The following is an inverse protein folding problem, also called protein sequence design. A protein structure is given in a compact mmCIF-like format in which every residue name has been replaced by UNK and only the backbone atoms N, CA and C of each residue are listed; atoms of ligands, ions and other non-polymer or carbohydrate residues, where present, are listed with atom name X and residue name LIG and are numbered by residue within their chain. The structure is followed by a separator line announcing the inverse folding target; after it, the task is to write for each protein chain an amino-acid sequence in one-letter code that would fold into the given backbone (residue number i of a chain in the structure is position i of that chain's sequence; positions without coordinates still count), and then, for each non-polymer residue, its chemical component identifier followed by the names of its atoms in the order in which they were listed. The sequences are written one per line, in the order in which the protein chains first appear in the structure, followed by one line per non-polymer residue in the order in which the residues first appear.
data_IF_412606190965
#
_entry.id   IF_412606190965
#
_cell.length_a   1.000
_cell.length_b   1.000
_cell.length_c   1.000
_cell.angle_alpha   90.00
_cell.angle_beta   90.00
_cell.angle_gamma   90.00
#
_symmetry.space_group_name_H-M   'P 1'
#
loop_
_entity.id
_entity.type
_entity.pdbx_description
1 polymer ?
#
# COMPACT_ATOMS: atom_id res chain seq x y z
N UNK A 1 5.81 26.76 -0.10
CA UNK A 1 5.27 25.91 -0.53
C UNK A 1 6.15 25.50 -1.35
N UNK A 2 6.44 24.60 -1.91
CA UNK A 2 7.39 24.21 -2.98
C UNK A 2 6.34 22.43 -3.43
N UNK A 3 5.98 23.04 -4.54
CA UNK A 3 5.13 22.25 -5.50
C UNK A 3 5.96 20.65 -5.65
N UNK A 4 5.13 19.74 -5.09
CA UNK A 4 5.26 18.17 -4.78
C UNK A 4 4.98 18.03 -6.04
N UNK A 5 4.93 18.45 -7.04
CA UNK A 5 5.28 17.43 -8.30
C UNK A 5 6.08 16.91 -8.43
N UNK A 6 6.12 15.53 -8.37
CA UNK A 6 7.09 14.62 -8.65
C UNK A 6 7.58 14.94 -10.31
N UNK A 7 9.32 14.68 -10.52
CA UNK A 7 9.23 15.21 -11.63
C UNK A 7 9.07 14.29 -12.84
N UNK A 8 8.67 15.10 -13.91
CA UNK A 8 8.31 14.29 -15.13
C UNK A 8 9.43 13.22 -15.50
N UNK A 9 9.39 11.97 -15.74
CA UNK A 9 10.05 11.14 -16.80
C UNK A 9 11.57 10.87 -16.53
N UNK A 10 11.91 10.97 -15.11
CA UNK A 10 13.35 9.87 -15.45
C UNK A 10 13.25 8.77 -14.23
N UNK A 11 13.07 7.47 -14.81
CA UNK A 11 13.08 6.45 -13.75
C UNK A 11 14.47 6.38 -13.20
N UNK A 12 14.13 6.85 -12.16
CA UNK A 12 15.27 6.91 -10.77
C UNK A 12 14.97 5.61 -10.52
N UNK A 13 16.57 5.45 -10.24
CA UNK A 13 16.90 3.66 -9.42
C UNK A 13 17.70 4.36 -8.61
N UNK A 14 17.85 3.33 -7.58
CA UNK A 14 18.49 3.52 -6.70
C UNK A 14 20.17 2.69 -6.35
N UNK A 15 20.40 2.03 -7.92
CA UNK A 15 21.42 1.04 -7.98
C UNK A 15 21.69 0.02 -7.34
N UNK A 16 20.63 -0.66 -6.58
CA UNK A 16 20.37 -1.68 -6.42
C UNK A 16 19.35 -2.65 -6.88
N UNK A 17 19.13 -3.80 -6.78
CA UNK A 17 18.60 -4.94 -7.54
C UNK A 17 17.64 -5.29 -7.02
N UNK A 18 16.63 -5.08 -7.12
CA UNK A 18 15.70 -6.22 -7.00
C UNK A 18 15.19 -7.92 -7.65
N UNK A 19 15.25 -8.93 -6.90
CA UNK A 19 15.46 -10.05 -7.37
C UNK A 19 14.59 -11.08 -6.97
N UNK A 20 13.88 -11.77 -7.57
CA UNK A 20 12.77 -12.59 -7.18
C UNK A 20 13.42 -13.74 -7.15
N UNK A 21 12.97 -14.66 -5.99
CA UNK A 21 13.70 -16.39 -5.60
C UNK A 21 12.77 -17.20 -6.06
N UNK A 22 13.09 -18.23 -6.38
CA UNK A 22 12.43 -19.29 -6.50
C UNK A 22 11.54 -19.70 -5.08
N UNK A 23 9.89 -20.19 -4.92
CA UNK A 23 9.24 -20.71 -4.01
C UNK A 23 10.23 -21.78 -3.49
N UNK A 24 10.63 -22.91 -4.04
CA UNK A 24 11.04 -24.29 -4.04
C UNK A 24 13.17 -23.77 -3.50
N UNK A 25 13.45 -22.55 -3.34
CA UNK A 25 14.59 -21.85 -3.11
C UNK A 25 14.95 -22.27 -1.70
N UNK A 26 16.63 -23.11 -1.19
CA UNK A 26 16.83 -23.57 -0.17
C UNK A 26 17.71 -21.93 0.32
N UNK A 27 16.96 -21.49 1.34
CA UNK A 27 17.49 -19.89 1.56
C UNK A 27 18.37 -20.24 2.00
N UNK A 28 19.29 -20.65 2.88
CA UNK A 28 20.30 -21.02 4.10
C UNK A 28 21.24 -21.76 2.65
N UNK A 29 21.05 -22.50 2.37
CA UNK A 29 22.31 -22.71 1.13
C UNK A 29 22.13 -21.53 -0.02
N UNK A 30 21.18 -20.86 -0.31
CA UNK A 30 21.63 -19.43 -1.05
C UNK A 30 22.48 -18.68 -0.83
N UNK A 31 22.10 -18.43 1.00
CA UNK A 31 22.63 -17.24 1.47
C UNK A 31 23.98 -17.60 1.94
N UNK A 32 24.33 -19.06 2.44
CA UNK A 32 25.83 -19.42 2.06
C UNK A 32 27.05 -19.64 1.23
N UNK A 33 26.31 -19.80 -0.28
CA UNK A 33 26.75 -19.32 -1.57
C UNK A 33 27.05 -17.68 -1.75
N UNK A 34 26.32 -17.29 -1.18
CA UNK A 34 26.76 -16.07 -1.65
C UNK A 34 27.87 -14.92 -0.30
N UNK A 35 27.58 -15.35 1.02
CA UNK A 35 28.72 -14.89 1.56
C UNK A 35 29.83 -15.67 1.37
N UNK A 36 30.09 -16.85 0.69
CA UNK A 36 31.26 -17.33 0.41
C UNK A 36 32.14 -16.52 -0.41
N UNK A 37 31.78 -15.71 -1.34
CA UNK A 37 31.91 -14.85 -2.22
C UNK A 37 32.16 -13.44 -1.65
N UNK A 38 32.05 -13.63 -0.47
CA UNK A 38 32.33 -12.14 0.74
C UNK A 38 31.39 -11.24 0.93
N UNK A 39 29.89 -11.43 0.31
CA UNK A 39 28.72 -10.71 0.50
C UNK A 39 28.40 -11.07 2.22
N UNK A 40 28.02 -9.53 2.72
CA UNK A 40 27.16 -9.37 3.35
C UNK A 40 25.62 -9.99 3.44
N UNK A 41 25.28 -11.14 3.90
CA UNK A 41 23.90 -11.18 3.40
C UNK A 41 22.72 -11.57 5.31
N UNK A 42 21.81 -10.51 4.89
CA UNK A 42 21.02 -10.81 6.08
C UNK A 42 19.74 -11.29 5.68
N UNK A 43 19.24 -12.15 6.24
CA UNK A 43 17.71 -12.51 6.61
C UNK A 43 16.55 -11.72 7.10
N UNK A 44 15.38 -11.55 6.77
CA UNK A 44 14.81 -10.50 7.87
C UNK A 44 13.91 -11.72 8.66
N UNK A 45 13.54 -12.41 8.77
CA UNK A 45 13.32 -13.26 9.75
C UNK A 45 13.94 -14.13 11.04
N UNK A 46 15.71 -13.91 10.48
CA UNK A 46 16.27 -13.49 11.32
C UNK A 46 16.73 -12.28 12.52
N UNK A 47 15.43 -11.24 11.65
CA UNK A 47 16.03 -9.85 12.56
C UNK A 47 14.54 -9.66 12.64
N UNK A 48 13.58 -10.51 13.01
CA UNK A 48 12.34 -10.46 13.92
C UNK A 48 11.38 -9.92 13.05
N UNK A 49 11.70 -10.25 11.46
CA UNK A 49 10.55 -10.08 10.64
C UNK A 49 10.78 -8.55 10.16
N UNK A 50 11.68 -7.58 10.79
CA UNK A 50 11.67 -6.42 10.06
C UNK A 50 13.78 -5.93 10.03
N UNK A 51 13.60 -5.79 8.86
CA UNK A 51 15.43 -5.18 8.76
C UNK A 51 15.53 -4.22 9.58
N UNK A 52 16.60 -3.72 10.19
CA UNK A 52 17.00 -2.35 10.47
C UNK A 52 17.19 -1.58 9.34
N UNK A 53 16.53 -0.17 9.42
CA UNK A 53 17.36 0.75 7.94
C UNK A 53 18.10 0.72 8.10
N UNK A 54 19.49 1.03 9.30
CA UNK A 54 20.67 1.10 8.45
C UNK A 54 21.81 -0.39 7.92
N UNK A 55 21.21 -1.31 8.59
CA UNK A 55 20.84 -2.87 7.86
C UNK A 55 20.64 -3.02 6.57
N UNK A 56 19.36 -2.36 6.36
CA UNK A 56 18.80 -1.91 4.69
C UNK A 56 20.10 -0.86 3.85
N UNK A 57 20.64 -0.39 4.57
CA UNK A 57 21.72 0.75 3.63
C UNK A 57 23.35 0.06 3.54
N UNK A 58 23.36 -0.72 4.56
CA UNK A 58 25.10 -1.82 4.82
C UNK A 58 25.03 -2.67 4.09
N UNK A 59 23.95 -3.32 3.81
CA UNK A 59 24.01 -5.34 3.32
C UNK A 59 24.37 -5.24 2.24
N UNK A 60 25.16 -6.26 1.86
CA UNK A 60 25.31 -6.51 0.30
C UNK A 60 23.76 -7.24 -0.07
N UNK A 61 23.32 -7.82 0.19
CA UNK A 61 22.17 -8.56 0.19
C UNK A 61 20.98 -8.40 1.46
N UNK A 62 19.93 -8.96 0.98
CA UNK A 62 19.25 -8.61 1.81
C UNK A 62 17.95 -9.68 1.45
N UNK A 63 17.41 -10.50 2.08
CA UNK A 63 16.96 -11.78 2.01
C UNK A 63 15.48 -11.56 2.16
N UNK A 64 14.09 -10.93 2.26
CA UNK A 64 13.11 -11.16 2.87
C UNK A 64 12.37 -12.71 2.52
N UNK A 65 12.89 -13.24 3.28
CA UNK A 65 12.27 -15.11 3.06
C UNK A 65 10.84 -15.26 3.04
N UNK A 66 10.04 -14.95 3.64
CA UNK A 66 8.62 -15.09 3.31
C UNK A 66 8.25 -14.15 2.20
N UNK A 67 8.82 -13.14 2.01
CA UNK A 67 8.72 -12.11 0.73
C UNK A 67 9.36 -13.82 -0.75
N UNK A 68 10.10 -14.55 -0.50
CA UNK A 68 11.22 -14.90 -1.52
C UNK A 68 11.84 -14.05 -2.08
N UNK A 69 12.18 -12.89 -1.71
CA UNK A 69 12.49 -11.70 -2.21
C UNK A 69 14.06 -11.56 -1.84
N UNK A 70 14.83 -10.49 -2.55
CA UNK A 70 16.45 -10.28 -2.38
C UNK A 70 16.28 -8.82 -3.13
N UNK A 71 16.60 -8.02 -2.11
CA UNK A 71 17.61 -6.73 -2.35
C UNK A 71 18.41 -6.95 -2.35
N UNK A 72 19.44 -6.87 -3.34
CA UNK A 72 21.07 -6.85 -3.56
C UNK A 72 21.64 -5.62 -3.87
N UNK A 73 22.89 -4.97 -3.23
CA UNK A 73 23.66 -3.81 -3.48
C UNK A 73 24.15 -4.34 -5.33
N UNK A 74 25.09 -3.25 -5.45
CA UNK A 74 25.75 -3.18 -6.96
C UNK A 74 26.91 -4.26 -6.77
N UNK A 75 26.62 -5.75 -7.33
CA UNK A 75 27.61 -7.09 -6.91
C UNK A 75 28.91 -7.05 -7.60
N UNK A 76 29.72 -7.04 -6.72
CA UNK A 76 31.21 -7.56 -7.32
C UNK A 76 31.31 -8.50 -8.51
N UNK A 77 32.28 -8.12 -9.27
CA UNK A 77 32.31 -9.65 -10.28
C UNK A 77 32.01 -10.98 -9.32
N UNK A 78 32.40 -11.19 -8.32
CA UNK A 78 32.51 -12.41 -8.01
C UNK A 78 30.93 -13.18 -7.40
N UNK A 79 30.15 -11.83 -6.86
CA UNK A 79 29.26 -11.77 -7.03
C UNK A 79 28.16 -11.99 -7.84
N UNK A 80 28.33 -11.29 -9.06
CA UNK A 80 28.00 -11.80 -10.26
C UNK A 80 27.70 -13.14 -10.54
N UNK A 81 28.71 -13.60 -10.90
CA UNK A 81 29.28 -14.95 -11.38
C UNK A 81 28.57 -15.66 -10.43
N UNK A 82 28.60 -15.84 -9.30
CA UNK A 82 27.52 -16.86 -8.09
C UNK A 82 25.84 -16.13 -8.74
N UNK A 83 24.93 -15.13 -8.93
CA UNK A 83 23.96 -14.93 -9.04
C UNK A 83 23.56 -15.64 -10.61
N UNK A 84 24.93 -15.24 -11.53
CA UNK A 84 24.53 -15.84 -12.74
C UNK A 84 24.25 -16.83 -12.85
N UNK A 85 25.11 -18.06 -12.23
CA UNK A 85 25.07 -19.20 -11.71
C UNK A 85 23.60 -19.74 -11.01
N UNK A 86 22.99 -19.18 -10.24
CA UNK A 86 21.96 -19.26 -9.19
C UNK A 86 20.35 -18.92 -10.41
N UNK A 87 20.78 -17.77 -11.19
CA UNK A 87 19.37 -17.63 -12.55
C UNK A 87 19.63 -18.88 -12.98
N UNK A 88 20.59 -19.65 -13.50
CA UNK A 88 20.65 -20.56 -14.43
C UNK A 88 20.42 -21.56 -14.08
N UNK A 89 20.12 -22.01 -12.57
CA UNK A 89 19.70 -23.20 -12.04
C UNK A 89 17.98 -22.90 -11.92
N UNK A 90 17.79 -21.53 -11.80
CA UNK A 90 16.46 -21.63 -11.54
C UNK A 90 16.04 -20.80 -10.48
N UNK A 91 17.18 -20.53 -9.49
CA UNK A 91 17.26 -20.12 -7.94
C UNK A 91 16.11 -18.62 -8.15
N UNK A 92 17.06 -17.74 -8.94
CA UNK A 92 16.73 -16.68 -9.17
C UNK A 92 16.02 -16.27 -10.39
N UNK A 93 14.90 -15.91 -10.08
CA UNK A 93 13.62 -15.93 -11.65
C UNK A 93 13.41 -14.96 -12.53
N UNK A 94 14.06 -13.67 -11.50
CA UNK A 94 14.13 -12.29 -12.27
C UNK A 94 15.18 -11.36 -11.34
N UNK A 95 15.92 -10.51 -11.78
CA UNK A 95 16.54 -9.51 -11.83
C UNK A 95 16.22 -8.12 -12.23
N UNK A 96 15.81 -6.72 -11.25
CA UNK A 96 15.40 -5.33 -12.30
C UNK A 96 15.74 -4.64 -11.25
N UNK A 97 15.73 -3.26 -11.76
CA UNK A 97 16.48 -2.24 -10.91
C UNK A 97 15.50 -1.48 -9.99
N UNK A 98 16.18 -1.63 -8.38
CA UNK A 98 15.82 -1.14 -7.62
C UNK A 98 15.06 0.57 -7.90
N UNK A 99 13.89 1.01 -7.70
CA UNK A 99 13.67 2.18 -8.24
C UNK A 99 13.10 3.10 -6.64
N UNK A 100 12.66 4.10 -6.95
CA UNK A 100 11.87 5.29 -6.34
C UNK A 100 10.46 5.26 -6.38
N UNK A 101 9.43 4.94 -5.21
CA UNK A 101 8.21 5.68 -5.26
C UNK A 101 7.97 6.60 -4.46
N UNK A 102 6.78 7.92 -4.66
CA UNK A 102 6.18 8.89 -4.28
C UNK A 102 4.84 8.61 -3.38
N UNK A 103 4.59 9.73 -2.52
CA UNK A 103 2.79 9.59 -2.32
C UNK A 103 2.49 10.41 -3.57
N UNK A 104 0.76 9.69 -3.33
CA UNK A 104 0.12 9.61 -4.87
C UNK A 104 -1.46 10.91 -3.73
N UNK A 105 -1.03 12.46 -3.65
CA UNK A 105 -2.28 12.88 -2.89
C UNK A 105 -2.50 14.36 -3.55
N UNK A 106 -3.71 15.37 -3.59
CA UNK A 106 -3.30 16.59 -4.27
C UNK A 106 -4.08 17.52 -2.93
N UNK A 107 -4.26 18.64 -2.50
CA UNK A 107 -4.78 19.30 -1.63
C UNK A 107 -6.42 19.27 -2.12
N UNK A 108 -7.39 19.21 -1.58
CA UNK A 108 -9.17 19.60 -1.47
C UNK A 108 -9.62 20.87 -0.63
N UNK A 109 -10.87 21.33 -1.48
CA UNK A 109 -11.50 21.96 -0.11
C UNK A 109 -12.58 21.32 0.66
N UNK A 110 -12.66 21.86 1.88
CA UNK A 110 -13.69 20.85 3.40
C UNK A 110 -14.57 20.65 3.00
N UNK A 111 -15.15 19.51 3.68
CA UNK A 111 -16.96 18.88 3.59
C UNK A 111 -17.60 19.33 4.04
N UNK A 112 -18.62 19.41 4.98
CA UNK A 112 -19.58 19.59 5.84
C UNK A 112 -20.81 18.51 6.13
N UNK A 113 -20.81 17.91 7.13
CA UNK A 113 -21.91 16.86 7.36
C UNK A 113 -21.79 16.02 8.90
N UNK A 114 -22.24 15.11 9.34
CA UNK A 114 -22.67 14.24 10.06
C UNK A 114 -21.10 13.10 9.89
N UNK A 115 -20.96 12.64 8.97
CA UNK A 115 -20.40 11.80 8.10
C UNK A 115 -19.61 12.44 6.44
N UNK A 116 -18.29 12.03 6.38
CA UNK A 116 -18.08 12.14 5.08
C UNK A 116 -18.73 12.03 3.83
N UNK A 117 -18.92 12.40 2.91
CA UNK A 117 -19.82 11.80 1.86
C UNK A 117 -19.72 10.38 1.49
N UNK A 118 -18.07 10.24 1.54
CA UNK A 118 -17.63 8.94 0.70
C UNK A 118 -17.89 7.65 1.72
N UNK A 119 -18.19 7.67 2.86
CA UNK A 119 -18.97 6.75 3.97
C UNK A 119 -20.23 6.41 3.74
N UNK A 120 -21.61 7.57 3.32
CA UNK A 120 -22.51 7.20 2.69
C UNK A 120 -22.40 6.43 1.73
N UNK A 121 -21.28 7.51 0.62
CA UNK A 121 -21.42 6.48 -0.82
C UNK A 121 -20.96 5.19 -1.03
N UNK A 122 -20.41 4.38 -0.05
CA UNK A 122 -20.02 3.09 0.22
C UNK A 122 -20.53 2.43 1.26
N UNK A 123 -21.52 2.97 1.79
CA UNK A 123 -22.71 1.97 2.52
C UNK A 123 -21.82 2.33 4.01
N UNK A 124 -20.81 2.69 4.81
CA UNK A 124 -20.35 2.88 5.82
C UNK A 124 -21.24 2.39 6.77
N UNK A 125 -22.48 3.54 6.15
CA UNK A 125 -23.65 4.25 7.60
C UNK A 125 -24.33 2.68 7.89
N UNK A 126 -24.39 1.96 7.40
CA UNK A 126 -25.63 0.46 6.98
C UNK A 126 -24.65 -0.38 7.93
N UNK A 127 -23.28 -0.47 7.49
CA UNK A 127 -22.40 -1.62 7.75
C UNK A 127 -22.77 -2.23 9.19
N UNK A 128 -22.68 -3.15 9.88
CA UNK A 128 -23.18 -3.53 11.24
C UNK A 128 -21.37 -3.88 11.84
N UNK A 129 -20.76 -3.53 10.93
CA UNK A 129 -19.37 -4.29 10.92
C UNK A 129 -18.27 -2.86 11.33
N UNK A 130 -17.29 -3.22 11.96
CA UNK A 130 -16.34 -2.01 12.81
C UNK A 130 -14.71 -2.48 12.32
N UNK A 131 -14.65 -3.41 11.27
CA UNK A 131 -12.88 -4.55 11.21
C UNK A 131 -12.09 -5.12 12.27
N UNK A 132 -13.28 -5.77 13.47
CA UNK A 132 -12.73 -5.86 15.40
C UNK A 132 -11.89 -7.33 14.37
N UNK A 133 -11.11 -7.35 14.93
CA UNK A 133 -9.68 -8.31 14.85
C UNK A 133 -9.32 -8.55 13.63
N UNK A 134 -8.95 -7.56 12.61
CA UNK A 134 -8.61 -7.33 11.56
C UNK A 134 -7.27 -6.46 11.52
N UNK A 135 -6.33 -6.37 11.20
CA UNK A 135 -4.80 -6.11 11.09
C UNK A 135 -5.25 -5.44 9.90
N UNK A 136 -4.89 -4.16 9.82
CA UNK A 136 -4.93 -3.03 9.05
C UNK A 136 -3.27 -2.61 8.37
N UNK A 137 -2.44 -2.54 7.61
CA UNK A 137 -1.18 -1.96 7.63
C UNK A 137 -1.45 -0.53 6.29
N UNK A 138 -1.05 0.54 6.54
CA UNK A 138 -0.74 1.91 6.07
C UNK A 138 0.98 2.14 5.77
N UNK A 139 1.59 1.78 4.72
CA UNK A 139 2.60 1.75 4.40
C UNK A 139 3.02 3.02 3.43
N UNK A 140 3.02 3.50 4.47
CA UNK A 140 3.10 5.44 3.35
C UNK A 140 4.32 5.93 3.88
N UNK A 141 4.52 7.22 4.33
CA UNK A 141 5.25 8.37 4.94
C UNK A 141 5.53 8.99 6.64
N UNK A 142 4.61 7.32 7.09
CA UNK A 142 4.61 7.53 8.68
C UNK A 142 3.35 8.18 9.41
N UNK A 143 3.07 8.50 10.67
CA UNK A 143 1.86 8.43 11.27
C UNK A 143 2.30 9.39 12.60
N UNK A 144 1.83 10.55 12.74
CA UNK A 144 0.79 11.06 13.84
C UNK A 144 0.52 10.19 15.13
N UNK A 145 1.59 9.98 16.37
CA UNK A 145 1.15 9.29 17.20
C UNK A 145 0.45 10.02 17.95
N UNK A 146 0.45 11.42 18.20
CA UNK A 146 -0.14 12.68 19.19
C UNK A 146 -1.43 12.88 18.77
N UNK A 147 -1.94 12.48 17.60
CA UNK A 147 -3.36 12.76 17.11
C UNK A 147 -4.54 12.61 18.21
N UNK A 148 -5.04 13.51 18.21
CA UNK A 148 -6.56 13.42 19.53
C UNK A 148 -6.96 12.41 19.17
N UNK A 149 -7.39 11.90 17.68
CA UNK A 149 -8.34 10.98 17.23
C UNK A 149 -7.64 9.51 17.30
N UNK A 150 -6.44 9.28 17.65
CA UNK A 150 -5.84 7.98 17.90
C UNK A 150 -5.64 7.64 19.83
N UNK A 151 -5.65 8.79 20.10
CA UNK A 151 -5.65 8.89 21.65
C UNK A 151 -6.11 7.88 22.62
N UNK A 152 -5.49 6.86 22.99
CA UNK A 152 -6.16 5.66 23.96
C UNK A 152 -6.26 4.40 22.48
N UNK A 153 -5.96 4.55 21.27
CA UNK A 153 -5.71 2.95 20.38
C UNK A 153 -4.54 2.86 20.24
N UNK A 154 -3.99 1.62 20.00
CA UNK A 154 -3.12 0.70 20.37
C UNK A 154 -2.52 1.08 18.52
N UNK A 155 -1.26 1.64 18.52
CA UNK A 155 -0.96 1.51 16.62
C UNK A 155 0.18 1.14 16.69
N UNK A 156 0.92 0.02 16.49
CA UNK A 156 1.74 0.03 16.01
C UNK A 156 2.16 0.24 14.80
N UNK A 157 3.67 1.19 15.49
CA UNK A 157 4.59 1.99 13.93
C UNK A 157 5.62 1.93 14.32
N UNK A 158 6.49 1.58 12.72
CA UNK A 158 7.99 1.29 12.62
C UNK A 158 8.46 2.04 12.01
N UNK A 159 9.56 2.77 11.68
CA UNK A 159 9.94 3.41 10.56
C UNK A 159 11.21 2.10 9.45
N UNK A 160 10.80 2.12 8.06
CA UNK A 160 11.86 1.47 7.22
C UNK A 160 12.96 2.71 6.76
N UNK A 161 13.06 3.70 6.81
CA UNK A 161 13.87 5.08 6.41
C UNK A 161 14.95 4.96 7.02
N UNK A 162 16.36 4.75 6.42
CA UNK A 162 17.95 5.11 7.16
C UNK A 162 17.59 6.92 7.95
N UNK A 163 17.70 6.48 9.09
CA UNK A 163 17.87 8.06 10.31
C UNK A 163 16.63 8.58 10.43
N UNK A 164 15.15 8.11 10.06
CA UNK A 164 14.17 8.00 9.80
C UNK A 164 13.19 7.84 10.78
N UNK A 165 12.19 8.57 11.74
CA UNK A 165 11.84 7.97 12.86
C UNK A 165 10.56 7.86 12.29
N UNK A 166 9.49 6.87 12.90
CA UNK A 166 8.15 6.67 11.69
C UNK A 166 7.23 7.81 11.74
N UNK A 167 7.05 9.45 12.20
CA UNK A 167 6.52 10.37 12.50
C UNK A 167 6.09 10.55 11.27
N UNK A 168 5.11 11.14 10.79
CA UNK A 168 4.65 11.26 9.51
C UNK A 168 5.13 13.24 8.93
N UNK A 169 5.80 13.12 8.84
CA UNK A 169 6.41 14.50 8.46
C UNK A 169 5.54 14.97 6.98
N UNK A 170 4.87 14.33 6.41
CA UNK A 170 3.92 15.01 5.10
C UNK A 170 2.63 15.07 5.26
N UNK A 171 2.42 14.45 6.31
CA UNK A 171 0.53 13.97 6.43
C UNK A 171 -0.51 13.15 5.81
N UNK A 172 0.49 12.64 4.93
CA UNK A 172 -0.66 12.07 4.03
C UNK A 172 -0.61 10.17 4.57
N UNK A 173 0.31 10.15 5.36
CA UNK A 173 0.18 8.40 5.92
C UNK A 173 -0.72 8.69 6.82
N UNK A 174 -0.86 9.99 8.05
CA UNK A 174 -2.01 10.20 9.14
C UNK A 174 -3.13 10.28 8.07
N UNK A 175 -3.33 11.20 6.75
CA UNK A 175 -4.62 10.91 6.25
C UNK A 175 -5.07 9.55 5.74
N UNK A 176 -4.72 8.89 4.92
CA UNK A 176 -4.93 7.64 4.86
C UNK A 176 -5.28 6.66 5.99
N UNK A 177 -4.43 6.57 6.81
CA UNK A 177 -4.72 6.04 7.96
C UNK A 177 -6.27 6.80 8.90
N UNK A 178 -5.98 7.72 8.72
CA UNK A 178 -7.66 8.10 9.13
C UNK A 178 -8.59 7.63 8.65
N UNK A 179 -8.86 7.76 7.47
CA UNK A 179 -9.77 7.29 6.32
C UNK A 179 -9.89 5.73 6.51
N UNK A 180 -8.77 4.68 6.33
CA UNK A 180 -9.45 3.49 6.68
C UNK A 180 -9.83 3.10 8.21
N UNK A 181 -9.49 3.87 8.53
CA UNK A 181 -9.63 3.18 10.45
C UNK A 181 -9.36 4.31 11.37
N UNK A 182 -9.84 5.67 11.15
CA UNK A 182 -10.09 6.33 12.16
C UNK A 182 -10.82 5.97 12.77
N UNK A 183 -11.65 7.37 14.01
CA UNK A 183 -12.46 6.97 15.14
C UNK A 183 -14.18 6.88 14.64
N UNK A 184 -14.95 6.13 15.33
CA UNK A 184 -16.50 6.60 14.56
C UNK A 184 -16.83 7.81 15.31
N UNK A 185 -15.68 8.68 16.07
CA UNK A 185 -16.14 10.07 16.59
C UNK A 185 -15.09 10.78 16.89
N UNK A 186 -14.93 11.86 15.58
CA UNK A 186 -13.42 12.01 16.08
C UNK A 186 -13.54 13.21 16.96
N UNK A 187 -13.07 13.71 17.52
CA UNK A 187 -12.55 15.03 18.15
C UNK A 187 -13.17 16.47 17.46
N UNK A 188 -13.19 16.57 16.09
CA UNK A 188 -13.51 17.49 15.65
C UNK A 188 -14.08 17.16 14.06
N UNK A 189 -15.05 17.26 13.89
CA UNK A 189 -15.57 17.58 12.42
C UNK A 189 -16.36 16.13 11.98
N UNK A 190 -17.08 16.04 10.89
CA UNK A 190 -17.84 14.36 10.99
C UNK A 190 -17.07 13.38 10.68
N UNK A 191 -17.86 12.04 10.87
CA UNK A 191 -17.06 11.06 11.01
C UNK A 191 -15.99 10.53 9.77
N UNK A 192 -14.80 9.88 9.65
CA UNK A 192 -14.42 9.89 8.41
C UNK A 192 -14.06 8.67 8.28
N UNK A 193 -13.94 8.04 9.40
CA UNK A 193 -13.06 6.05 9.17
C UNK A 193 -14.08 5.09 8.82
N UNK A 194 -13.67 4.56 8.19
CA UNK A 194 -14.21 3.50 7.90
C UNK A 194 -14.54 1.74 8.87
N UNK A 195 -12.96 1.46 9.10
CA UNK A 195 -12.94 0.59 9.89
C UNK A 195 -12.61 0.77 11.66
N UNK A 196 -13.60 1.47 11.72
CA UNK A 196 -12.87 2.54 13.03
C UNK A 196 -12.86 1.52 14.63
N UNK A 197 -12.56 0.33 14.65
CA UNK A 197 -12.13 -0.20 15.26
C UNK A 197 -10.87 -1.49 14.47
N UNK A 198 -10.72 -1.36 13.96
CA UNK A 198 -9.14 -2.51 13.23
C UNK A 198 -8.30 -2.09 14.23
N UNK A 199 -7.42 -3.44 14.21
CA UNK A 199 -5.67 -2.49 14.88
C UNK A 199 -4.88 -2.22 13.82
N UNK A 200 -4.49 -0.96 13.48
CA UNK A 200 -3.62 -0.35 13.21
C UNK A 200 -1.99 -0.60 12.94
N UNK A 201 -1.25 -0.84 12.04
CA UNK A 201 -0.46 -0.62 11.61
C UNK A 201 0.26 0.12 11.23
N UNK A 202 0.97 0.96 11.08
CA UNK A 202 1.94 2.01 10.03
C UNK A 202 3.40 1.63 10.34
N UNK A 203 3.96 1.34 8.50
CA UNK A 203 4.78 0.94 8.53
C UNK A 203 5.40 2.83 7.33
N UNK A 204 6.14 3.35 8.19
CA UNK A 204 6.46 4.00 7.22
C UNK A 204 8.09 3.76 5.97
N UNK A 205 7.58 4.12 4.74
CA UNK A 205 8.31 3.21 3.71
C UNK A 205 8.97 4.82 2.81
N UNK A 206 8.38 6.31 3.10
CA UNK A 206 8.64 7.24 2.52
C UNK A 206 9.29 7.72 2.98
N UNK A 207 10.42 8.68 3.04
CA UNK A 207 11.11 9.51 3.51
C UNK A 207 10.19 10.40 3.50
N UNK A 208 11.38 11.49 4.86
CA UNK A 208 10.36 12.84 4.50
C UNK A 208 10.69 14.05 3.81
N UNK A 209 11.34 13.86 2.40
CA UNK A 209 11.61 14.26 1.16
C UNK A 209 10.84 13.40 0.37
N UNK A 210 9.90 12.84 0.71
CA UNK A 210 8.34 11.92 -0.32
C UNK A 210 8.95 10.52 -1.20
N UNK A 211 10.16 10.46 -0.97
CA UNK A 211 10.84 9.15 -1.97
C UNK A 211 10.83 7.90 -0.96
N UNK A 212 10.62 6.92 -1.24
CA UNK A 212 11.11 5.72 -0.85
C UNK A 212 11.32 4.60 -1.44
N UNK A 213 12.49 3.66 -1.61
CA UNK A 213 13.18 2.93 -2.39
C UNK A 213 12.20 1.60 -2.15
N UNK A 214 12.06 0.50 -3.24
CA UNK A 214 11.19 -0.57 -3.05
C UNK A 214 11.64 -1.69 -2.48
N UNK A 215 13.00 -1.64 -1.81
CA UNK A 215 13.20 -2.41 -0.97
C UNK A 215 12.70 -2.19 0.77
N UNK A 216 12.35 -0.52 0.75
CA UNK A 216 12.12 -0.06 2.46
C UNK A 216 10.57 -0.59 2.12
N UNK A 217 9.93 -0.59 0.84
CA UNK A 217 8.24 -0.75 0.77
C UNK A 217 8.74 -2.45 1.25
N UNK A 218 8.82 -3.23 0.57
CA UNK A 218 9.68 -4.50 0.95
C UNK A 218 9.57 -4.75 2.46
N UNK A 219 10.41 -4.53 2.92
CA UNK A 219 10.43 -4.58 4.26
C UNK A 219 9.83 -4.10 5.14
N UNK A 220 8.71 -3.03 4.72
CA UNK A 220 6.93 -3.03 5.42
C UNK A 220 6.41 -3.63 4.91
N UNK A 221 5.88 -4.34 3.63
CA UNK A 221 4.97 -5.47 3.30
C UNK A 221 5.58 -6.49 4.16
N UNK A 222 7.02 -6.70 3.90
CA UNK A 222 7.27 -8.07 4.81
C UNK A 222 6.78 -8.13 6.68
N UNK A 223 7.39 -7.18 6.99
CA UNK A 223 6.77 -7.03 8.44
C UNK A 223 5.32 -6.68 8.53
N UNK A 224 4.34 -6.15 7.85
CA UNK A 224 3.22 -6.17 8.26
C UNK A 224 2.85 -7.81 7.86
N UNK A 225 3.42 -8.48 7.09
CA UNK A 225 2.88 -10.18 6.92
C UNK A 225 3.36 -10.88 7.80
N UNK A 226 4.24 -10.23 8.40
CA UNK A 226 5.17 -10.85 9.64
C UNK A 226 4.16 -10.98 10.69
N UNK A 227 3.74 -9.47 10.98
CA UNK A 227 2.50 -9.14 12.54
C UNK A 227 1.14 -9.72 12.00
N UNK A 228 0.69 -10.31 10.88
CA UNK A 228 -0.22 -10.67 10.48
C UNK A 228 -1.40 -10.27 9.61
N UNK A 229 -1.07 -8.72 9.34
CA UNK A 229 -2.16 -7.57 8.63
C UNK A 229 -2.55 -8.33 7.51
N UNK A 230 -3.70 -8.21 7.30
CA UNK A 230 -5.26 -8.82 6.13
C UNK A 230 -4.51 -7.87 5.13
N UNK A 231 -4.83 -6.86 5.18
CA UNK A 231 -4.80 -5.63 4.48
C UNK A 231 -3.78 -4.24 4.64
N UNK A 232 -2.98 -4.73 3.65
CA UNK A 232 -2.01 -3.74 3.63
C UNK A 232 -2.04 -2.67 2.37
N UNK A 233 -2.42 -1.44 2.80
CA UNK A 233 -2.88 0.16 1.96
C UNK A 233 -1.24 0.42 1.27
N UNK A 234 -0.95 0.74 0.02
CA UNK A 234 0.34 1.37 -0.66
C UNK A 234 -0.32 2.75 -1.50
N UNK A 235 -0.44 3.82 -0.62
CA UNK A 235 -0.80 5.03 -0.85
C UNK A 235 0.67 5.71 -1.64
N UNK A 236 1.01 5.18 -2.57
CA UNK A 236 2.18 5.56 -3.04
C UNK A 236 2.15 4.69 -4.15
N UNK A 237 3.52 5.36 -4.83
CA UNK A 237 3.62 4.99 -6.62
C UNK A 237 4.51 5.67 -7.36
N UNK A 238 4.41 5.28 -8.33
CA UNK A 238 5.18 5.88 -10.10
C UNK A 238 4.83 5.23 -11.10
N UNK A 239 5.17 6.22 -12.39
CA UNK A 239 4.86 5.72 -13.28
C UNK A 239 5.59 4.64 -14.53
N UNK A 240 6.70 3.87 -13.62
CA UNK A 240 7.37 2.81 -14.18
C UNK A 240 6.07 1.77 -14.59
N UNK A 241 6.05 0.85 -15.45
CA UNK A 241 5.65 -0.02 -16.03
C UNK A 241 5.59 -0.98 -14.96
N UNK A 242 4.92 -2.12 -15.56
CA UNK A 242 4.82 -3.30 -14.03
C UNK A 242 6.08 -4.14 -13.61
N UNK A 243 6.38 -3.70 -12.79
CA UNK A 243 7.68 -4.64 -12.10
C UNK A 243 7.47 -6.00 -11.48
N UNK A 244 8.35 -7.09 -12.13
CA UNK A 244 7.85 -8.48 -11.47
C UNK A 244 8.04 -8.79 -10.13
N UNK A 245 8.59 -8.03 -9.23
CA UNK A 245 8.65 -8.37 -7.79
C UNK A 245 7.78 -7.77 -7.09
N UNK A 246 7.01 -7.05 -7.56
CA UNK A 246 5.99 -6.60 -7.20
C UNK A 246 4.50 -7.69 -7.67
N UNK A 247 3.95 -8.11 -8.63
CA UNK A 247 3.61 -9.45 -8.93
C UNK A 247 3.47 -10.72 -8.07
N UNK A 248 4.80 -11.04 -7.88
CA UNK A 248 5.19 -11.96 -7.03
C UNK A 248 4.94 -11.75 -5.54
N UNK A 249 5.22 -10.95 -5.05
CA UNK A 249 4.64 -10.10 -3.58
C UNK A 249 3.09 -10.12 -3.82
N UNK A 250 2.56 -9.75 -4.64
CA UNK A 250 0.97 -9.90 -4.76
C UNK A 250 0.70 -11.32 -4.61
N UNK A 251 0.91 -12.52 -5.05
CA UNK A 251 0.69 -13.38 -4.82
C UNK A 251 1.19 -14.02 -3.84
N UNK A 252 2.37 -13.81 -3.72
CA UNK A 252 2.80 -14.46 -1.89
C UNK A 252 2.37 -13.61 -0.53
N UNK A 253 1.27 -12.65 -0.89
CA UNK A 253 0.28 -11.75 0.31
C UNK A 253 -1.08 -12.27 0.26
N UNK A 254 -1.72 -13.24 -0.99
CA UNK A 254 -2.41 -13.56 -0.92
C UNK A 254 -2.73 -15.06 -0.63
N UNK A 255 -1.67 -15.94 -1.03
CA UNK A 255 -1.46 -16.99 -0.09
C UNK A 255 -1.20 -17.07 1.24
N UNK A 256 -0.90 -15.82 1.71
CA UNK A 256 -1.04 -15.49 3.23
C UNK A 256 -2.08 -15.50 4.02
N UNK A 257 -3.47 -15.04 3.31
CA UNK A 257 -4.30 -14.64 3.71
C UNK A 257 -4.43 -13.05 3.79
N UNK A 258 -3.44 -12.21 2.90
CA UNK A 258 -3.64 -10.71 2.95
C UNK A 258 -3.65 -10.04 1.54
N UNK A 259 -4.22 -9.00 1.91
CA UNK A 259 -4.28 -8.45 -0.20
C UNK A 259 -3.54 -6.37 0.12
N UNK A 260 -2.99 -6.59 -1.02
CA UNK A 260 -2.43 -5.77 -0.77
C UNK A 260 -3.10 -4.49 -2.17
N UNK A 261 -3.72 -3.29 -1.39
CA UNK A 261 -4.41 -2.49 -2.61
C UNK A 261 -3.14 -1.08 -2.71
N UNK A 262 -3.22 -1.18 -3.93
CA UNK A 262 -2.32 0.24 -4.50
C UNK A 262 -3.25 1.02 -5.35
N UNK A 263 -2.64 1.98 -5.43
CA UNK A 263 -3.62 3.46 -6.10
C UNK A 263 -3.21 3.39 -7.33
N UNK A 264 -4.09 4.28 -8.20
CA UNK A 264 -4.02 4.02 -9.64
C UNK A 264 -2.83 4.79 -10.55
N UNK A 265 -2.82 5.89 -9.60
CA UNK A 265 -2.22 7.00 -9.61
C UNK A 265 -2.75 8.58 -9.84
N UNK A 266 -2.34 9.83 -10.33
CA UNK A 266 -2.57 11.30 -10.50
C UNK A 266 -2.20 11.90 -11.42
N UNK A 267 -1.83 11.43 -12.45
CA UNK A 267 -0.86 11.90 -13.49
C UNK A 267 -1.96 12.46 -14.31
N UNK A 268 -3.31 11.66 -14.91
CA UNK A 268 -4.15 11.94 -15.89
C UNK A 268 -4.78 13.65 -15.83
N UNK A 269 -5.27 14.42 -17.02
CA UNK A 269 -5.93 15.08 -17.40
C UNK A 269 -7.22 14.77 -17.96
N UNK A 270 -7.96 14.17 -17.47
CA UNK A 270 -9.16 13.81 -18.40
C UNK A 270 -10.07 14.40 -19.04
N UNK A 271 -10.48 15.54 -18.76
CA UNK A 271 -11.58 16.64 -19.06
C UNK A 271 -10.68 17.31 -20.53
N UNK A 272 -9.12 17.37 -20.62
CA UNK A 272 -8.74 17.46 -21.81
C UNK A 272 -8.24 16.52 -22.57
N UNK A 273 -8.71 15.09 -22.47
CA UNK A 273 -8.32 13.42 -23.62
C UNK A 273 -7.54 12.97 -23.06
N UNK A 274 -6.61 13.35 -22.13
CA UNK A 274 -5.49 12.91 -21.08
C UNK A 274 -5.73 11.69 -20.39
N UNK A 275 -5.51 10.29 -20.61
CA UNK A 275 -5.31 9.24 -19.78
C UNK A 275 -4.15 8.73 -19.22
N UNK A 276 -3.74 8.71 -18.27
CA UNK A 276 -2.17 8.18 -17.87
C UNK A 276 -2.33 7.04 -17.20
N UNK A 277 -1.66 5.62 -17.51
CA UNK A 277 -1.97 4.68 -17.05
C UNK A 277 -1.83 4.15 -15.38
N UNK A 278 -2.30 3.17 -15.16
CA UNK A 278 -2.34 3.00 -14.04
C UNK A 278 -0.55 2.58 -13.76
N UNK A 279 0.13 3.50 -12.13
CA UNK A 279 1.69 2.90 -12.05
C UNK A 279 1.73 2.04 -11.58
N UNK A 280 2.83 1.69 -11.18
CA UNK A 280 3.22 0.35 -10.57
C UNK A 280 3.30 0.85 -8.51
N UNK A 281 3.39 0.32 -7.82
CA UNK A 281 2.50 -1.57 -7.86
C UNK A 281 1.23 -1.42 -8.73
N UNK A 282 0.63 -0.48 -8.36
CA UNK A 282 -0.61 -0.94 -8.55
C UNK A 282 -1.15 -1.91 -10.03
N UNK A 283 -0.06 -1.49 -10.99
CA UNK A 283 -0.82 -1.95 -12.82
C UNK A 283 -0.24 -3.75 -12.45
N UNK A 284 0.30 -4.38 -11.34
CA UNK A 284 0.09 -5.79 -11.47
C UNK A 284 -1.13 -6.54 -11.05
N UNK A 285 -1.63 -7.18 -11.81
CA UNK A 285 -2.71 -8.20 -11.42
C UNK A 285 -2.99 -8.69 -10.45
N UNK A 286 -2.02 -8.76 -9.52
CA UNK A 286 -2.04 -8.94 -7.82
C UNK A 286 -1.62 -8.29 -6.69
N UNK A 287 -2.01 -7.07 -7.16
CA UNK A 287 -2.16 -5.96 -6.17
C UNK A 287 -4.09 -5.06 -6.54
N UNK A 288 -4.15 -5.28 -5.68
CA UNK A 288 -6.00 -4.16 -6.41
C UNK A 288 -5.23 -2.91 -6.16
N UNK A 289 -6.07 -2.83 -7.74
CA UNK A 289 -5.57 -0.79 -7.86
C UNK A 289 -7.05 -0.22 -7.84
N UNK A 290 -6.73 0.92 -7.46
CA UNK A 290 -8.25 1.48 -6.85
C UNK A 290 -7.97 3.08 -7.65
N UNK A 291 -8.73 3.42 -8.23
CA UNK A 291 -9.60 4.32 -9.02
C UNK A 291 -9.87 5.63 -7.87
N UNK A 292 -10.03 7.00 -8.17
CA UNK A 292 -10.98 7.80 -7.97
C UNK A 292 -12.01 8.10 -8.46
N UNK A 293 -13.22 8.60 -7.66
CA UNK A 293 -14.39 9.14 -7.88
C UNK A 293 -14.42 10.11 -7.14
N UNK A 294 -15.65 11.27 -7.39
CA UNK A 294 -15.95 12.64 -7.08
C UNK A 294 -17.50 11.65 -6.29
N UNK A 295 -17.82 13.07 -5.61
CA UNK A 295 -19.05 13.26 -4.84
C UNK A 295 -20.16 13.12 -5.86
N UNK A 296 -20.60 13.41 -7.15
CA UNK A 296 -21.11 12.89 -8.21
C UNK A 296 -20.99 11.66 -8.65
N UNK A 297 -20.26 10.66 -8.14
CA UNK A 297 -19.58 9.53 -8.65
C UNK A 297 -18.94 9.98 -10.29
N UNK A 298 -18.34 10.29 -10.67
CA UNK A 298 -17.70 10.39 -11.73
C UNK A 298 -16.33 10.25 -11.63
N UNK A 299 -15.33 9.66 -12.33
CA UNK A 299 -14.08 9.51 -12.31
C UNK A 299 -13.17 10.81 -12.35
N UNK A 300 -12.94 10.60 -11.05
CA UNK A 300 -12.04 12.60 -11.00
C UNK A 300 -11.09 12.27 -11.94
N UNK A 301 -10.61 13.58 -12.17
CA UNK A 301 -9.84 14.00 -13.34
C UNK A 301 -8.11 13.73 -13.73
N UNK A 302 -8.19 13.81 -12.32
CA UNK A 302 -6.63 13.07 -11.59
C UNK A 302 -6.45 11.61 -12.00
N UNK A 303 -7.74 10.75 -12.08
CA UNK A 303 -7.45 9.64 -11.85
C UNK A 303 -7.22 8.76 -12.86
N UNK A 304 -5.67 8.04 -12.79
CA UNK A 304 -5.61 7.52 -14.35
C UNK A 304 -6.38 6.10 -14.25
N UNK A 305 -6.21 5.41 -15.79
CA UNK A 305 -6.90 4.15 -15.64
C UNK A 305 -6.56 2.97 -16.53
N UNK A 306 -6.94 2.31 -17.38
CA UNK A 306 -6.61 1.01 -17.86
C UNK A 306 -6.64 0.22 -16.52
N UNK A 307 -5.47 -0.86 -15.79
CA UNK A 307 -5.82 -1.66 -14.53
C UNK A 307 -6.35 -0.87 -13.63
N UNK A 308 -7.96 -0.99 -13.53
CA UNK A 308 -8.39 -0.49 -12.17
C UNK A 308 -9.42 -1.86 -12.16
N UNK A 309 -9.25 -2.57 -10.71
CA UNK A 309 -9.84 -3.46 -9.91
C UNK A 309 -11.34 -2.65 -9.76
N UNK A 310 -11.21 -1.58 -8.81
CA UNK A 310 -12.42 -1.18 -8.04
C UNK A 310 -12.19 0.65 -7.73
N UNK A 311 -13.47 0.87 -7.69
CA UNK A 311 -13.03 2.69 -7.32
C UNK A 311 -13.38 2.84 -5.98
N UNK A 312 -13.16 4.21 -5.53
CA UNK A 312 -13.22 4.48 -4.28
C UNK A 312 -14.08 6.55 -4.13
N UNK A 313 -14.30 6.78 -3.19
CA UNK A 313 -14.62 8.03 -2.99
C UNK A 313 -12.74 8.82 -2.93
N UNK A 314 -12.98 9.45 -3.93
CA UNK A 314 -10.93 10.38 -3.84
C UNK A 314 -10.98 11.45 -3.94
N UNK A 315 -11.95 12.29 -4.10
CA UNK A 315 -12.12 13.95 -4.00
C UNK A 315 -12.59 14.58 -3.07
N UNK A 316 -12.48 15.86 -2.41
CA UNK A 316 -12.72 16.60 -0.99
C UNK A 316 -12.95 15.51 0.07
N UNK A 317 -11.90 14.49 0.45
CA UNK A 317 -11.81 13.60 1.26
C UNK A 317 -10.86 14.62 2.41
N UNK A 318 -11.97 14.68 4.04
CA UNK A 318 -11.27 15.05 4.86
C UNK A 318 -10.88 13.82 5.89
N UNK A 319 -10.19 14.07 6.66
CA UNK A 319 -9.24 12.84 7.05
C UNK A 319 -8.32 13.84 8.20
N UNK A 320 -7.88 12.92 9.16
CA UNK A 320 -6.68 13.09 10.28
C UNK A 320 -5.66 13.59 9.72
N UNK A 321 -4.88 14.37 10.17
CA UNK A 321 -3.24 15.46 9.76
C UNK A 321 -2.26 15.14 10.58
N UNK A 322 -1.05 15.32 10.36
CA UNK A 322 -0.37 15.44 11.05
C UNK A 322 -0.15 17.11 11.99
N UNK A 323 -0.39 16.96 13.21
CA UNK A 323 -0.30 18.20 14.11
C UNK A 323 1.29 19.08 13.64
N UNK A 324 0.56 20.81 13.41
CA UNK A 324 -0.42 21.05 14.32
C UNK A 324 -1.93 21.26 13.95
N UNK A 325 -1.66 20.80 12.20
CA UNK A 325 -3.07 20.88 11.53
C UNK A 325 -3.92 20.25 12.01
N UNK A 326 -3.74 18.83 12.51
CA UNK A 326 -4.89 18.22 12.73
C UNK A 326 -5.88 17.36 11.77
N UNK A 327 -6.16 18.28 10.92
CA UNK A 327 -7.56 17.91 9.94
C UNK A 327 -7.09 18.54 8.61
N UNK A 328 -7.30 17.55 7.57
CA UNK A 328 -6.91 18.02 6.37
C UNK A 328 -8.12 17.51 5.34
N UNK A 329 -8.28 18.04 3.93
CA UNK A 329 -9.15 17.51 3.13
C UNK A 329 -7.90 17.52 1.95
N UNK A 330 -8.26 15.97 1.48
CA UNK A 330 -7.01 16.11 0.12
C UNK A 330 -8.02 15.29 -0.94
N UNK A 331 -7.86 15.42 -2.36
CA UNK A 331 -8.47 14.35 -3.19
C UNK A 331 -7.06 14.04 -3.68
N UNK A 332 -7.05 12.23 -4.37
CA UNK A 332 -6.42 11.61 -4.85
C UNK A 332 -6.63 10.20 -4.54
N UNK A 333 -5.84 9.12 -5.72
CA UNK A 333 -6.17 7.78 -6.02
C UNK A 333 -5.95 6.87 -4.19
N UNK A 334 -4.97 7.55 -3.84
CA UNK A 334 -4.90 7.44 -1.74
C UNK A 334 -5.97 7.16 -0.77
N UNK A 335 -6.81 8.46 -1.07
CA UNK A 335 -8.11 8.40 -0.78
C UNK A 335 -8.93 7.49 -0.93
N UNK A 336 -9.62 7.40 -2.08
CA UNK A 336 -9.96 6.39 -2.54
C UNK A 336 -9.38 4.60 -2.05
N UNK A 337 -7.94 4.60 -2.33
CA UNK A 337 -7.62 3.52 -1.77
C UNK A 337 -7.71 2.90 -0.48
N UNK A 338 -7.83 3.87 0.32
CA UNK A 338 -7.72 4.23 2.12
C UNK A 338 -9.06 3.38 2.17
N UNK A 339 -10.32 4.35 1.45
CA UNK A 339 -11.73 3.89 1.82
C UNK A 339 -12.04 2.27 1.31
N UNK A 340 -11.14 2.02 0.29
CA UNK A 340 -11.05 0.60 -0.20
C UNK A 340 -10.51 -0.58 1.06
N UNK A 341 -9.24 0.16 1.54
CA UNK A 341 -8.99 -1.14 2.57
C UNK A 341 -9.60 -0.93 3.92
N UNK A 342 -10.32 -0.44 4.00
CA UNK A 342 -11.22 -0.17 5.38
C UNK A 342 -12.17 -0.72 4.96
N UNK A 343 -13.05 -1.03 3.67
CA UNK A 343 -14.10 -1.71 3.91
C UNK A 343 -13.67 -3.42 3.40
N UNK A 344 -12.19 -3.73 3.03
CA UNK A 344 -11.99 -4.85 2.71
C UNK A 344 -11.78 -5.66 4.37
N UNK A 345 -11.29 -4.12 5.17
CA UNK A 345 -11.65 -4.95 6.94
C UNK A 345 -12.87 -5.17 7.30
N UNK A 346 -13.81 -4.65 6.93
CA UNK A 346 -15.22 -4.54 7.28
C UNK A 346 -15.94 -6.44 6.84
N UNK A 347 -15.28 -6.75 5.17
CA UNK A 347 -15.49 -7.55 4.75
C UNK A 347 -14.86 -9.03 5.22
N UNK A 348 -13.55 -8.83 5.96
CA UNK A 348 -12.96 -10.01 6.30
C UNK A 348 -13.62 -9.79 7.47
N UNK A 349 -14.10 -8.89 8.37
CA UNK A 349 -14.50 -9.11 9.27
C UNK A 349 -16.28 -9.75 9.42
N UNK A 350 -16.71 -9.63 8.34
CA UNK A 350 -18.05 -10.33 8.01
C UNK A 350 -17.75 -11.61 7.85
N UNK A 351 -17.03 -12.45 7.24
CA UNK A 351 -16.52 -13.56 6.84
C UNK A 351 -15.37 -13.79 7.47
N UNK A 352 -14.87 -14.49 8.66
CA UNK A 352 -13.35 -14.46 9.29
C UNK A 352 -12.71 -15.81 8.46
N UNK A 353 -13.72 -16.90 8.02
CA UNK A 353 -12.85 -17.70 7.64
C UNK A 353 -12.67 -17.77 5.53
N UNK A 354 -12.88 -16.78 5.01
CA UNK A 354 -12.70 -16.52 3.72
C UNK A 354 -11.45 -16.05 3.38
N UNK A 355 -10.65 -16.79 2.28
CA UNK A 355 -9.28 -16.38 1.55
C UNK A 355 -9.22 -14.64 1.48
N UNK A 356 -7.89 -14.40 1.16
CA UNK A 356 -7.81 -13.33 1.15
C UNK A 356 -8.70 -12.99 -0.32
N UNK A 357 -8.32 -14.17 -1.51
CA UNK A 357 -9.04 -14.23 -2.49
C UNK A 357 -10.18 -13.82 -2.82
N UNK A 358 -10.97 -14.63 -1.63
CA UNK A 358 -12.39 -14.74 -2.33
C UNK A 358 -13.00 -13.53 -1.14
N UNK A 359 -12.49 -12.85 -0.75
CA UNK A 359 -12.94 -11.51 0.01
C UNK A 359 -12.49 -10.49 -0.84
N UNK A 360 -11.69 -10.73 -1.80
CA UNK A 360 -11.19 -9.47 -3.04
C UNK A 360 -12.45 -9.80 -3.85
N UNK A 361 -12.57 -11.33 -4.60
CA UNK A 361 -14.14 -11.49 -5.32
C UNK A 361 -14.81 -11.29 -5.08
N UNK A 362 -15.19 -11.25 -3.43
CA UNK A 362 -16.74 -10.38 -3.13
C UNK A 362 -16.94 -9.36 -3.00
N UNK A 363 -15.84 -8.29 -2.82
CA UNK A 363 -15.55 -6.89 -2.78
C UNK A 363 -15.93 -6.32 -4.17
N UNK A 364 -15.37 -7.48 -5.89
CA UNK A 364 -15.60 -6.92 -6.70
C UNK A 364 -16.81 -6.82 -7.22
N UNK A 365 -17.58 -8.45 -6.58
CA UNK A 365 -19.00 -8.47 -7.08
C UNK A 365 -20.48 -7.92 -6.75
N UNK A 366 -19.48 -7.11 -5.36
CA UNK A 366 -20.76 -6.29 -4.48
C UNK A 366 -20.54 -5.07 -4.75
N UNK A 367 -19.44 -4.50 -5.18
CA UNK A 367 -19.44 -3.44 -6.16
C UNK A 367 -20.36 -2.90 -6.95
N UNK A 368 -20.73 -1.56 -6.42
CA UNK A 368 -22.14 -0.59 -7.21
C UNK A 368 -21.64 -0.51 -8.52
N UNK A 369 -22.04 -0.66 -9.78
CA UNK A 369 -21.67 -0.48 -11.18
C UNK A 369 -21.77 1.03 -11.40
N UNK A 370 -21.36 1.72 -11.94
CA UNK A 370 -20.95 3.35 -12.15
C UNK A 370 -21.34 2.86 -13.82
N UNK A 371 -21.84 3.81 -14.50
CA UNK A 371 -21.96 4.17 -16.06
C UNK A 371 -20.47 4.81 -16.69
N UNK A 372 -19.61 3.79 -16.63
CA UNK A 372 -17.86 4.61 -17.29
C UNK A 372 -17.56 3.05 -17.84
N UNK A 373 -16.29 2.99 -18.20
CA UNK A 373 -15.68 2.16 -18.90
C UNK A 373 -14.79 1.44 -17.74
N UNK A 374 -14.61 0.20 -17.86
CA UNK A 374 -14.02 -0.79 -16.90
C UNK A 374 -12.43 -0.61 -17.04
N UNK A 375 -12.01 0.34 -17.40
CA UNK A 375 -10.16 1.00 -17.69
C UNK A 375 -10.49 2.12 -16.69
N UNK A 376 -11.74 2.31 -16.31
CA UNK A 376 -11.89 3.66 -15.67
C UNK A 376 -12.49 3.61 -14.24
N UNK A 377 -12.84 2.07 -14.42
CA UNK A 377 -13.92 2.60 -12.74
C UNK A 377 -14.12 0.46 -12.34
N UNK A 378 -13.30 -0.36 -13.39
CA UNK A 378 -13.06 -1.60 -12.77
C UNK A 378 -14.91 -2.20 -12.70
N UNK A 379 -14.92 -2.92 -11.54
CA UNK A 379 -16.14 -3.41 -10.76
C UNK A 379 -17.05 -2.36 -10.71
N UNK A 380 -16.60 -1.45 -10.75
CA UNK A 380 -17.62 -0.07 -9.68
C UNK A 380 -17.00 0.61 -8.69
N UNK A 381 -17.98 1.46 -8.07
CA UNK A 381 -18.22 1.85 -6.70
C UNK A 381 -17.70 0.58 -5.41
N UNK A 382 -16.58 0.33 -4.73
CA UNK A 382 -16.56 -0.34 -3.18
C UNK A 382 -17.21 -0.40 -2.76
N UNK A 383 -18.23 -0.98 -1.96
CA UNK A 383 -19.44 -1.38 -1.29
C UNK A 383 -19.55 -1.99 0.70
N UNK A 384 -19.40 -1.38 1.58
CA UNK A 384 -19.37 -1.80 3.25
C UNK A 384 -20.63 -3.30 2.87
N UNK A 385 -20.22 -4.47 3.59
CA UNK A 385 -21.05 -5.14 3.77
C UNK A 385 -21.98 -5.13 5.00
N UNK A 386 -23.20 -5.22 4.60
CA UNK A 386 -24.57 -5.04 5.44
C UNK A 386 -25.18 -6.71 6.60
N UNK A 387 -24.49 -7.18 6.34
CA UNK A 387 -24.81 -9.02 6.54
C UNK A 387 -23.49 -9.33 6.82
N UNK A 388 -23.76 -10.40 7.69
CA UNK A 388 -22.40 -11.23 7.96
C UNK A 388 -23.03 -12.80 6.81
N UNK A 389 -21.73 -13.26 6.15
CA UNK A 389 -21.71 -14.62 5.15
C UNK A 389 -22.54 -15.32 6.11
N UNK A 390 -23.53 -16.37 5.77
CA UNK A 390 -24.38 -17.58 6.06
C UNK A 390 -22.89 -18.61 5.38
N UNK A 391 -22.30 -19.16 5.87
CA UNK A 391 -21.59 -20.45 5.11
C UNK A 391 -22.59 -21.18 4.75
N UNK A 392 -22.67 -21.71 2.97
CA UNK A 392 -23.41 -22.62 2.49
C UNK A 392 -23.58 -23.86 3.61
#
# INVERSE_FOLDING_TARGET
MKDIHPPRDEHRTTGRKLVVLSPTVDIPAMTSALSAVGMDVVVASERGGAVPPETMATADAIVFDRLHMMVVAEPSVAALAVMNELQARGILLSVEDEGFVYPLSAPGPAGQGDATWGLGAIGVEQSPFAGRGIRVAILAAGFDPSHPDFQGRKVVHRSFVPGETAQDASGVGTHAAGIACGPRTPSQGPRYGVAHEAELYIAKVLSDQGSGADGWIMNGIHWALENGCRVLLLPLGSARPPVEAYRAIGERALAQGAILVGVAGHGSHRARGDIQPTGSPANVVTILAVGAVDSSLQVADFSNGGKIDVVGPGVDVLSSWSLPRAYNTLSGTSAAAAHVAGVLALLMEADPHASALEIWRRMLATARQLNAPASDVGSGLVQAPVSATTAP
#
